data_IF_679319624951
#
_entry.id   IF_679319624951
#
_cell.length_a   1.000
_cell.length_b   1.000
_cell.length_c   1.000
_cell.angle_alpha   90.00
_cell.angle_beta   90.00
_cell.angle_gamma   90.00
#
_symmetry.space_group_name_H-M   'P 1'
#
loop_
_entity.id
_entity.type
_entity.pdbx_description
1 polymer ?
#
# COMPACT_ATOMS: atom_id res chain seq x y z
N UNK A 1 50.88 53.28 12.79
CA UNK A 1 50.07 54.40 12.35
C UNK A 1 48.81 54.13 12.42
N UNK A 2 47.62 54.03 13.05
CA UNK A 2 47.00 55.13 13.87
C UNK A 2 46.03 55.43 12.90
N UNK A 3 44.32 55.61 12.84
CA UNK A 3 44.06 56.39 13.67
C UNK A 3 41.89 55.72 13.37
N UNK A 4 41.70 55.35 14.86
CA UNK A 4 40.73 56.14 15.62
C UNK A 4 39.95 56.73 15.17
N UNK A 5 38.94 57.24 15.30
CA UNK A 5 37.30 57.82 15.57
C UNK A 5 36.19 57.59 15.35
N UNK A 6 35.55 56.92 16.91
CA UNK A 6 34.75 57.83 17.93
C UNK A 6 33.67 58.33 17.34
N UNK A 7 32.26 58.11 18.22
CA UNK A 7 31.32 58.64 18.57
C UNK A 7 30.66 59.82 17.51
N UNK A 8 29.11 59.26 17.85
CA UNK A 8 27.87 59.91 18.48
C UNK A 8 26.81 59.55 18.37
N UNK A 9 26.45 59.57 19.94
CA UNK A 9 24.80 59.74 19.84
C UNK A 9 23.97 60.76 20.21
N UNK A 10 23.31 61.05 19.87
CA UNK A 10 21.92 61.09 21.26
C UNK A 10 21.16 61.31 21.60
N UNK A 11 20.50 60.32 22.34
CA UNK A 11 19.46 60.62 23.08
C UNK A 11 18.94 61.58 23.41
N UNK A 12 17.55 61.33 23.11
CA UNK A 12 16.16 62.20 23.39
C UNK A 12 14.97 61.58 23.11
N UNK A 13 14.61 61.14 24.09
CA UNK A 13 13.50 61.36 25.32
C UNK A 13 12.44 61.47 24.48
N UNK A 14 11.47 60.80 24.73
CA UNK A 14 9.92 60.67 25.27
C UNK A 14 8.84 61.32 25.13
N UNK A 15 7.79 60.73 25.02
CA UNK A 15 6.59 60.74 25.30
C UNK A 15 5.42 59.48 25.33
N UNK A 16 4.84 59.67 26.21
CA UNK A 16 3.64 58.69 26.65
C UNK A 16 2.59 58.89 25.42
N UNK A 17 1.72 57.73 25.07
CA UNK A 17 0.66 57.91 24.79
C UNK A 17 -0.03 56.65 24.70
N UNK A 18 -0.94 56.06 26.00
CA UNK A 18 -1.62 55.11 26.24
C UNK A 18 -2.52 55.37 25.31
N UNK A 19 -2.31 53.88 24.43
CA UNK A 19 -3.68 53.69 23.73
C UNK A 19 -4.22 52.15 23.92
N UNK A 20 -5.37 52.12 24.92
CA UNK A 20 -5.93 51.34 24.92
C UNK A 20 -5.87 49.62 24.01
N UNK A 21 -6.01 48.51 23.96
CA UNK A 21 -6.15 47.89 23.17
C UNK A 21 -7.60 47.71 22.39
N UNK A 22 -7.67 48.40 21.43
CA UNK A 22 -9.33 48.09 20.72
C UNK A 22 -9.90 46.79 20.93
N UNK A 23 -10.68 46.32 21.50
CA UNK A 23 -11.02 44.73 21.26
C UNK A 23 -12.16 44.62 20.13
N UNK A 24 -10.89 44.39 19.26
CA UNK A 24 -11.97 43.93 17.80
C UNK A 24 -13.34 42.63 18.07
N UNK A 25 -14.58 43.08 18.59
CA UNK A 25 -15.25 41.83 18.61
C UNK A 25 -15.39 41.32 17.33
N UNK A 26 -14.99 40.07 17.07
CA UNK A 26 -15.50 39.64 16.30
C UNK A 26 -16.76 38.80 16.51
N UNK A 27 -17.32 39.06 15.17
CA UNK A 27 -19.07 38.81 15.06
C UNK A 27 -18.77 37.07 15.45
N UNK A 28 -19.89 36.44 16.29
CA UNK A 28 -20.00 35.45 16.35
C UNK A 28 -20.89 35.33 15.29
N UNK A 29 -20.93 34.84 14.21
CA UNK A 29 -21.82 33.92 13.28
C UNK A 29 -22.92 33.12 14.55
N UNK A 30 -23.85 33.40 14.83
CA UNK A 30 -25.20 32.45 15.21
C UNK A 30 -25.22 31.43 14.46
N UNK A 31 -25.03 30.55 14.86
CA UNK A 31 -24.71 29.14 14.64
C UNK A 31 -26.26 28.54 14.06
N UNK A 32 -26.21 29.48 12.56
CA UNK A 32 -27.40 28.64 11.63
C UNK A 32 -27.61 27.65 12.00
N UNK A 33 -28.82 26.81 12.08
CA UNK A 33 -29.58 25.83 12.03
C UNK A 33 -28.83 23.83 12.22
N UNK A 34 -29.30 22.88 12.78
CA UNK A 34 -28.16 21.59 12.75
C UNK A 34 -27.89 21.29 10.96
N UNK A 35 -27.46 21.66 10.40
CA UNK A 35 -26.92 20.85 9.58
C UNK A 35 -26.99 19.56 8.87
N UNK A 36 -27.93 19.08 8.77
CA UNK A 36 -28.26 17.57 8.34
C UNK A 36 -26.86 16.51 8.83
N UNK A 37 -26.75 15.51 10.06
CA UNK A 37 -25.55 15.12 9.96
C UNK A 37 -25.12 14.21 8.78
N UNK A 38 -24.39 14.97 7.81
CA UNK A 38 -23.51 14.08 6.51
C UNK A 38 -23.95 12.48 7.15
N UNK A 39 -24.39 11.95 6.79
CA UNK A 39 -24.45 10.57 7.14
C UNK A 39 -23.09 10.52 6.44
N UNK A 40 -22.23 9.38 7.38
CA UNK A 40 -20.74 9.13 6.27
C UNK A 40 -21.20 8.30 5.30
N UNK A 41 -21.08 8.92 4.35
CA UNK A 41 -20.85 7.79 3.33
C UNK A 41 -20.37 6.83 3.36
N UNK A 42 -21.28 5.13 3.71
CA UNK A 42 -20.63 3.74 3.50
C UNK A 42 -19.49 4.08 2.82
N UNK A 43 -18.40 3.87 3.17
CA UNK A 43 -17.08 3.50 2.94
C UNK A 43 -17.34 2.21 2.54
N UNK A 44 -17.85 2.13 1.05
CA UNK A 44 -17.82 1.16 0.58
C UNK A 44 -16.96 0.25 0.70
N UNK A 45 -16.71 -0.79 1.33
CA UNK A 45 -15.49 -1.68 1.71
C UNK A 45 -15.27 -1.85 -0.12
N UNK A 46 -13.74 -2.07 -0.02
CA UNK A 46 -13.28 -2.32 -1.19
C UNK A 46 -14.03 -3.59 -1.79
N UNK A 47 -14.45 -3.97 -2.47
CA UNK A 47 -15.74 -4.44 -2.85
C UNK A 47 -14.00 -5.67 -3.18
N UNK A 48 -13.89 -6.84 -2.35
CA UNK A 48 -12.68 -7.52 -3.30
C UNK A 48 -12.84 -8.31 -4.44
N UNK A 49 -11.99 -6.90 -5.41
CA UNK A 49 -11.76 -7.09 -7.30
C UNK A 49 -11.29 -9.03 -6.86
N UNK A 50 -12.05 -9.79 -6.47
CA UNK A 50 -11.74 -11.26 -6.70
C UNK A 50 -10.47 -10.80 -7.60
N UNK A 51 -8.65 -11.13 -7.58
CA UNK A 51 -7.83 -11.16 -8.43
C UNK A 51 -7.69 -12.43 -8.95
N UNK A 52 -8.89 -12.25 -10.35
CA UNK A 52 -8.74 -13.68 -11.01
C UNK A 52 -7.78 -13.90 -11.65
N UNK A 53 -6.63 -14.56 -11.70
CA UNK A 53 -5.62 -14.84 -12.62
C UNK A 53 -6.18 -15.99 -13.41
N UNK A 54 -5.15 -15.68 -14.50
CA UNK A 54 -5.31 -16.91 -15.57
C UNK A 54 -4.13 -17.55 -15.11
N UNK A 55 -4.38 -19.03 -14.68
CA UNK A 55 -3.23 -19.89 -14.36
C UNK A 55 -2.39 -19.89 -15.59
N UNK A 56 -0.90 -19.60 -16.06
CA UNK A 56 0.21 -20.55 -16.52
C UNK A 56 1.51 -21.17 -16.30
N UNK A 57 2.25 -22.10 -17.15
CA UNK A 57 2.98 -22.91 -16.58
C UNK A 57 4.31 -22.13 -16.46
N UNK A 58 4.47 -20.75 -16.82
CA UNK A 58 5.39 -19.97 -16.46
C UNK A 58 5.15 -19.31 -15.46
N UNK A 59 3.77 -18.68 -14.95
CA UNK A 59 3.30 -18.27 -13.71
C UNK A 59 3.32 -19.40 -12.51
N UNK A 60 3.28 -20.47 -12.84
CA UNK A 60 3.57 -21.80 -11.75
C UNK A 60 5.36 -21.54 -11.38
N UNK A 61 6.02 -21.50 -12.28
CA UNK A 61 7.54 -21.44 -12.30
C UNK A 61 7.94 -20.36 -11.53
N UNK A 62 7.54 -19.15 -11.65
CA UNK A 62 8.20 -17.62 -11.67
C UNK A 62 6.93 -17.39 -10.30
N UNK A 63 5.98 -17.77 -9.39
CA UNK A 63 5.46 -17.84 -8.14
C UNK A 63 6.53 -18.78 -7.08
N UNK A 64 7.04 -19.92 -7.58
CA UNK A 64 7.90 -20.75 -7.05
C UNK A 64 9.15 -20.10 -6.38
N UNK A 65 9.66 -19.92 -7.80
CA UNK A 65 11.24 -18.84 -7.59
C UNK A 65 10.74 -17.73 -6.68
N UNK A 66 10.02 -17.40 -7.02
CA UNK A 66 10.12 -15.38 -6.24
C UNK A 66 9.52 -16.05 -4.88
N UNK A 67 8.67 -16.91 -4.62
CA UNK A 67 9.08 -17.62 -2.63
C UNK A 67 10.09 -18.00 -2.39
N UNK A 68 10.72 -18.35 -3.47
CA UNK A 68 12.01 -18.97 -2.70
C UNK A 68 13.42 -17.87 -2.45
N UNK A 69 13.23 -16.79 -3.59
CA UNK A 69 13.64 -15.52 -3.18
C UNK A 69 13.30 -14.94 -2.12
N UNK A 70 12.26 -14.57 -2.26
CA UNK A 70 11.63 -13.87 -0.43
C UNK A 70 12.14 -14.83 0.66
N UNK A 71 11.85 -15.89 0.29
CA UNK A 71 12.05 -16.81 1.53
C UNK A 71 13.59 -17.06 2.38
N UNK A 72 14.35 -16.78 1.02
CA UNK A 72 15.54 -16.28 1.08
C UNK A 72 16.63 -15.08 1.16
N UNK A 73 15.40 -13.98 1.53
CA UNK A 73 15.72 -12.23 1.62
C UNK A 73 16.48 -11.88 0.36
N UNK A 74 16.91 -12.78 -0.35
CA UNK A 74 17.22 -12.36 -1.21
C UNK A 74 17.03 -11.17 -1.89
N UNK A 75 16.08 -10.63 -2.37
CA UNK A 75 15.00 -9.52 -2.92
C UNK A 75 14.21 -8.78 -1.78
N UNK A 76 14.65 -7.87 -1.96
CA UNK A 76 13.80 -6.77 -0.71
C UNK A 76 12.96 -4.99 -1.38
N UNK A 77 12.21 -4.65 -0.87
CA UNK A 77 11.38 -3.46 -1.21
C UNK A 77 11.39 -3.01 -2.88
N UNK A 78 12.13 -2.60 -3.68
CA UNK A 78 10.97 -2.39 -4.92
C UNK A 78 11.72 -3.51 -5.80
N UNK A 79 12.78 -4.66 -5.57
CA UNK A 79 12.88 -5.55 -6.27
C UNK A 79 11.75 -6.39 -6.28
N UNK A 80 11.46 -6.43 -4.51
CA UNK A 80 10.30 -7.65 -4.23
C UNK A 80 9.04 -7.06 -4.58
N UNK A 81 8.52 -5.95 -4.50
CA UNK A 81 7.79 -5.65 -5.19
C UNK A 81 7.50 -5.78 -6.98
N UNK A 82 8.73 -5.53 -7.51
CA UNK A 82 8.62 -5.97 -9.28
C UNK A 82 8.57 -7.46 -9.76
N UNK A 83 9.04 -8.81 -8.70
CA UNK A 83 8.94 -9.50 -8.90
C UNK A 83 7.72 -10.28 -8.52
N UNK A 84 6.43 -9.52 -7.71
CA UNK A 84 5.54 -9.93 -7.37
C UNK A 84 4.63 -9.70 -8.25
N UNK A 85 4.73 -8.42 -9.03
CA UNK A 85 3.41 -7.93 -9.52
C UNK A 85 4.30 -7.72 -11.58
N UNK A 86 5.04 -8.20 -11.15
CA UNK A 86 5.30 -9.01 -13.09
C UNK A 86 4.75 -10.46 -12.92
N UNK A 87 5.14 -11.19 -14.29
CA UNK A 87 4.59 -12.27 -14.96
C UNK A 87 5.42 -12.66 -15.45
N UNK A 88 6.08 -13.76 -15.38
CA UNK A 88 6.90 -14.84 -16.58
C UNK A 88 6.16 -14.61 -17.81
N UNK A 89 6.32 -14.52 -19.00
CA UNK A 89 5.98 -14.53 -20.69
C UNK A 89 6.49 -15.96 -21.03
N UNK A 90 7.91 -15.74 -20.85
CA UNK A 90 8.32 -16.93 -21.71
C UNK A 90 10.02 -16.96 -21.47
N UNK A 91 10.71 -18.24 -21.41
CA UNK A 91 11.89 -18.59 -20.72
C UNK A 91 12.58 -18.93 -21.73
N UNK A 92 13.49 -18.42 -22.46
CA UNK A 92 14.53 -19.04 -22.90
C UNK A 92 15.96 -19.13 -22.85
N UNK A 93 16.31 -20.42 -22.25
CA UNK A 93 17.09 -21.01 -21.30
C UNK A 93 17.71 -19.91 -20.24
N UNK A 94 18.70 -19.22 -20.22
CA UNK A 94 18.90 -18.44 -19.32
C UNK A 94 18.52 -16.87 -19.44
N UNK A 95 17.31 -16.82 -20.49
CA UNK A 95 16.83 -15.36 -20.64
C UNK A 95 15.95 -15.72 -20.23
N UNK A 96 14.75 -14.46 -19.23
CA UNK A 96 13.62 -14.68 -18.61
C UNK A 96 13.01 -13.34 -19.56
N UNK A 97 11.91 -13.72 -20.24
CA UNK A 97 10.91 -11.95 -20.36
C UNK A 97 9.98 -12.10 -19.18
N UNK A 98 9.77 -11.18 -18.24
CA UNK A 98 8.73 -10.71 -17.32
C UNK A 98 8.13 -9.46 -18.43
N UNK A 99 6.85 -9.55 -17.85
CA UNK A 99 6.09 -8.39 -18.09
C UNK A 99 5.23 -7.68 -16.94
N UNK A 100 5.20 -6.73 -17.29
CA UNK A 100 4.87 -5.58 -15.51
C UNK A 100 3.57 -4.63 -16.27
N UNK A 101 2.42 -4.29 -15.24
CA UNK A 101 1.37 -3.71 -15.83
C UNK A 101 2.17 -2.11 -15.29
N UNK A 102 2.80 -1.49 -14.95
CA UNK A 102 3.15 -0.17 -14.51
C UNK A 102 4.45 -0.10 -14.95
N UNK A 103 4.99 0.79 -15.67
CA UNK A 103 6.27 1.32 -16.16
C UNK A 103 7.32 1.53 -14.97
N UNK A 104 6.53 2.13 -14.12
CA UNK A 104 7.11 2.66 -12.79
C UNK A 104 7.96 1.44 -12.08
N UNK A 105 7.77 -0.09 -12.11
CA UNK A 105 8.22 -1.14 -12.12
C UNK A 105 9.15 -1.55 -12.68
N UNK A 106 9.48 -0.94 -13.53
CA UNK A 106 10.35 -1.56 -14.56
C UNK A 106 11.33 -0.44 -14.50
N UNK A 107 12.20 -0.06 -13.30
CA UNK A 107 13.50 0.47 -12.96
C UNK A 107 14.96 -0.42 -13.44
N UNK A 108 15.73 0.30 -13.79
CA UNK A 108 16.70 -0.40 -13.85
C UNK A 108 17.64 -0.91 -13.18
N UNK A 109 18.05 -0.10 -11.67
CA UNK A 109 18.54 -0.56 -10.63
C UNK A 109 17.33 -2.12 -10.04
N UNK A 110 16.18 -1.69 -9.58
CA UNK A 110 15.36 -3.12 -10.09
C UNK A 110 15.84 -4.16 -10.68
N UNK A 111 15.44 -4.13 -11.79
CA UNK A 111 15.83 -5.02 -12.84
C UNK A 111 17.02 -5.77 -12.39
N UNK A 112 18.55 -5.05 -12.73
CA UNK A 112 19.71 -5.46 -12.70
C UNK A 112 19.73 -6.27 -10.76
N UNK A 113 19.48 -5.48 -9.94
CA UNK A 113 19.13 -6.30 -8.78
C UNK A 113 18.22 -7.83 -8.57
N UNK A 114 17.00 -7.76 -8.97
CA UNK A 114 16.37 -9.05 -9.63
C UNK A 114 17.61 -9.82 -10.63
N UNK A 115 18.24 -9.51 -11.63
CA UNK A 115 19.14 -10.19 -12.16
C UNK A 115 19.80 -10.97 -11.37
N UNK A 116 20.72 -10.35 -11.02
CA UNK A 116 21.10 -10.99 -9.66
C UNK A 116 21.00 -11.81 -9.07
N UNK A 117 20.02 -11.26 -7.98
CA UNK A 117 19.17 -12.45 -7.32
C UNK A 117 18.98 -13.97 -8.25
N UNK A 118 18.38 -13.84 -9.31
CA UNK A 118 18.06 -14.56 -9.52
C UNK A 118 19.14 -15.85 -10.66
N UNK A 119 20.49 -14.90 -10.62
CA UNK A 119 21.64 -15.58 -11.00
C UNK A 119 22.15 -16.14 -10.17
N UNK A 120 22.50 -15.40 -8.58
CA UNK A 120 22.61 -16.65 -7.50
C UNK A 120 22.09 -17.58 -7.22
N UNK A 121 20.58 -17.24 -7.34
CA UNK A 121 19.61 -19.05 -7.29
C UNK A 121 19.68 -19.71 -8.57
N UNK A 122 20.41 -19.37 -9.48
CA UNK A 122 20.99 -20.95 -10.48
C UNK A 122 19.33 -20.63 -11.80
N UNK A 123 18.64 -19.90 -11.78
CA UNK A 123 17.50 -19.82 -12.48
C UNK A 123 17.93 -18.81 -13.62
N UNK A 124 18.35 -17.55 -13.87
CA UNK A 124 18.45 -16.69 -15.16
C UNK A 124 19.77 -15.91 -15.13
N UNK A 125 20.22 -15.91 -16.06
CA UNK A 125 21.65 -14.96 -16.26
C UNK A 125 20.83 -13.77 -16.65
N UNK A 126 19.96 -13.46 -17.43
CA UNK A 126 19.61 -12.20 -18.30
C UNK A 126 17.75 -12.17 -17.89
N UNK A 127 17.28 -11.05 -17.79
CA UNK A 127 16.05 -10.62 -17.90
C UNK A 127 15.38 -9.27 -18.75
N UNK A 128 14.51 -9.52 -19.34
CA UNK A 128 13.97 -8.20 -19.82
C UNK A 128 12.83 -8.49 -19.15
N UNK A 129 11.84 -6.75 -19.16
CA UNK A 129 11.30 -6.44 -18.63
C UNK A 129 10.25 -5.62 -19.53
N UNK A 130 9.14 -6.09 -20.18
CA UNK A 130 8.15 -5.03 -21.05
C UNK A 130 6.47 -5.32 -20.23
N UNK A 131 6.37 -3.97 -20.48
CA UNK A 131 5.11 -3.49 -20.06
C UNK A 131 3.81 -3.71 -20.70
N UNK A 132 2.74 -4.29 -20.04
CA UNK A 132 1.89 -4.81 -20.62
C UNK A 132 0.54 -5.35 -19.80
N UNK A 133 -0.37 -6.44 -20.49
CA UNK A 133 -1.63 -6.81 -19.25
C UNK A 133 -0.80 -8.21 -18.31
N UNK A 134 -0.76 -7.88 -17.40
CA UNK A 134 -0.40 -8.85 -16.65
C UNK A 134 -1.87 -10.01 -16.08
N UNK A 135 -1.55 -11.62 -16.38
CA UNK A 135 -2.93 -11.89 -16.06
C UNK A 135 -2.46 -12.72 -14.69
N UNK A 136 -1.10 -13.29 -14.95
CA UNK A 136 -0.47 -14.36 -13.80
C UNK A 136 0.51 -13.74 -12.95
N UNK A 137 0.31 -13.20 -11.84
CA UNK A 137 1.28 -12.95 -11.48
C UNK A 137 1.54 -13.25 -9.53
N UNK A 138 2.48 -13.64 -9.09
CA UNK A 138 2.78 -14.30 -7.46
C UNK A 138 1.37 -13.39 -6.84
N UNK A 139 1.37 -12.04 -7.34
CA UNK A 139 0.35 -10.83 -6.05
C UNK A 139 -0.27 -11.78 -6.28
N UNK A 140 -1.45 -11.42 -7.73
CA UNK A 140 -2.55 -11.55 -7.94
C UNK A 140 -2.63 -13.44 -7.64
N UNK A 141 -2.12 -14.47 -7.54
CA UNK A 141 -1.63 -16.07 -6.83
C UNK A 141 -1.84 -15.75 -5.23
N UNK A 142 -1.53 -15.19 -4.56
CA UNK A 142 -1.15 -14.43 -3.34
C UNK A 142 -2.82 -13.92 -2.81
N UNK A 143 -2.98 -13.57 -3.99
CA UNK A 143 -4.46 -12.59 -3.45
C UNK A 143 -5.31 -12.92 -3.42
N UNK A 144 -5.51 -13.81 -4.70
CA UNK A 144 -6.50 -15.45 -4.72
C UNK A 144 -6.83 -16.49 -3.19
N UNK A 145 -5.11 -16.82 -3.03
CA UNK A 145 -5.15 -17.88 -2.01
C UNK A 145 -6.13 -16.80 -0.64
N UNK A 146 -5.12 -15.76 -0.45
CA UNK A 146 -6.03 -15.05 0.56
C UNK A 146 -7.65 -15.00 0.65
N UNK A 147 -7.98 -14.47 -0.49
CA UNK A 147 -9.39 -14.59 -0.83
C UNK A 147 -10.23 -15.71 -0.42
N UNK A 148 -9.73 -16.83 -0.83
CA UNK A 148 -9.95 -18.22 -0.67
C UNK A 148 -10.72 -18.22 0.92
N UNK A 149 -9.16 -18.48 1.19
CA UNK A 149 -9.11 -18.83 2.98
C UNK A 149 -9.73 -17.80 3.68
N UNK A 150 -10.24 -16.76 3.48
CA UNK A 150 -11.20 -15.57 4.10
C UNK A 150 -12.34 -16.11 4.25
N UNK A 151 -12.65 -16.67 2.66
CA UNK A 151 -14.35 -17.16 2.39
C UNK A 151 -14.44 -18.58 2.88
N UNK A 152 -13.31 -19.32 2.88
CA UNK A 152 -13.34 -20.54 4.09
C UNK A 152 -13.43 -20.32 5.32
N UNK A 153 -12.81 -19.71 6.02
CA UNK A 153 -12.88 -18.88 7.35
C UNK A 153 -14.49 -18.22 7.77
N UNK A 154 -15.23 -17.84 7.02
CA UNK A 154 -16.36 -16.89 7.02
C UNK A 154 -17.27 -18.11 7.06
N UNK A 155 -17.58 -19.34 5.63
CA UNK A 155 -18.11 -20.01 5.80
C UNK A 155 -18.11 -21.14 6.93
N UNK A 156 -16.96 -21.81 7.57
CA UNK A 156 -16.85 -22.25 8.67
C UNK A 156 -17.82 -21.46 9.92
N UNK A 157 -17.39 -20.32 10.35
CA UNK A 157 -18.18 -20.02 11.09
C UNK A 157 -19.33 -19.50 11.10
N UNK A 158 -20.08 -19.43 9.67
CA UNK A 158 -21.51 -19.18 9.81
C UNK A 158 -22.26 -20.96 9.77
N UNK A 159 -21.20 -21.72 9.44
CA UNK A 159 -22.16 -22.88 9.07
C UNK A 159 -21.80 -23.35 10.68
N UNK A 160 -21.06 -23.10 11.68
CA UNK A 160 -21.11 -23.46 12.96
C UNK A 160 -22.25 -23.32 14.04
N UNK A 161 -22.94 -24.38 14.52
CA UNK A 161 -24.07 -25.16 14.91
C UNK A 161 -24.20 -23.73 15.99
N UNK A 162 -23.18 -23.57 17.41
CA UNK A 162 -23.02 -22.57 18.09
C UNK A 162 -22.87 -21.13 17.43
N UNK A 163 -22.84 -20.65 16.68
CA UNK A 163 -23.09 -19.49 15.89
C UNK A 163 -24.54 -18.81 15.45
N UNK A 164 -24.76 -20.48 14.78
CA UNK A 164 -26.02 -20.38 14.21
C UNK A 164 -27.08 -20.02 15.51
N UNK A 165 -26.73 -20.93 16.76
CA UNK A 165 -27.75 -20.77 17.85
C UNK A 165 -27.97 -19.47 18.37
N UNK A 166 -26.59 -18.93 18.77
CA UNK A 166 -26.53 -17.39 18.81
C UNK A 166 -27.25 -16.60 17.98
N UNK A 167 -27.04 -16.48 17.03
CA UNK A 167 -27.67 -15.65 15.89
C UNK A 167 -29.51 -15.92 16.17
N UNK A 168 -29.99 -17.05 15.77
CA UNK A 168 -30.94 -17.59 16.15
C UNK A 168 -31.66 -17.03 17.74
N UNK A 169 -31.38 -17.42 18.61
CA UNK A 169 -31.45 -17.21 20.24
C UNK A 169 -31.07 -15.88 20.57
N UNK A 170 -30.33 -15.28 20.48
CA UNK A 170 -30.06 -13.86 21.50
C UNK A 170 -29.80 -12.90 20.26
N UNK A 171 -30.29 -13.08 18.86
CA UNK A 171 -30.03 -12.34 18.22
C UNK A 171 -28.42 -11.72 17.53
N UNK A 172 -27.71 -12.56 17.95
CA UNK A 172 -26.32 -11.74 17.68
C UNK A 172 -25.37 -12.08 16.46
N UNK A 173 -25.33 -10.79 15.94
CA UNK A 173 -24.55 -10.63 14.40
C UNK A 173 -23.27 -10.62 14.54
N UNK A 174 -22.70 -11.17 13.49
CA UNK A 174 -21.08 -11.36 13.12
C UNK A 174 -21.14 -9.70 12.62
N UNK A 175 -20.06 -9.21 12.84
CA UNK A 175 -19.51 -7.85 12.33
C UNK A 175 -18.85 -8.10 11.00
N UNK A 176 -19.20 -7.38 10.06
CA UNK A 176 -18.43 -7.55 8.94
C UNK A 176 -16.96 -7.79 8.80
N UNK A 177 -15.99 -8.03 8.45
CA UNK A 177 -14.38 -8.33 8.28
C UNK A 177 -13.66 -8.84 10.00
N UNK A 178 -14.76 -8.96 10.96
CA UNK A 178 -14.20 -9.54 12.33
C UNK A 178 -13.65 -11.10 12.18
N UNK A 179 -13.76 -11.76 11.41
CA UNK A 179 -13.70 -13.27 10.62
C UNK A 179 -12.08 -12.92 10.07
N UNK A 180 -11.32 -13.48 10.78
CA UNK A 180 -9.79 -13.64 9.78
C UNK A 180 -9.48 -15.52 9.90
N UNK A 181 -8.98 -15.36 8.99
CA UNK A 181 -8.36 -17.09 8.74
C UNK A 181 -6.79 -17.22 9.50
N UNK A 182 -6.66 -18.26 10.34
CA UNK A 182 -6.04 -18.39 11.12
C UNK A 182 -4.79 -18.96 10.43
#
# INVERSE_FOLDING_TARGET
>A
MAEKVEQNLPLAQAEKAQAAPELVAIPVREASEPSERLQPLPLSAPTPVSARYTPTEEGDVWHATVQQLVAAEAITALVRELALQSQLVARDGAHWLLRVERESLNQPTARERLRAALEAAGYATQISVEVGRVIDSPARRNAAAAAERQRLAEEIVMNDPYVQTLMREHGAKIVPGSIKPA
#
